data_IF_640744294644
#
_entry.id   IF_640744294644
#
_cell.length_a   1.000
_cell.length_b   1.000
_cell.length_c   1.000
_cell.angle_alpha   90.00
_cell.angle_beta   90.00
_cell.angle_gamma   90.00
#
_symmetry.space_group_name_H-M   'P 1'
#
loop_
_entity.id
_entity.type
_entity.pdbx_description
1 polymer ?
#
# COMPACT_ATOMS: atom_id res chain seq x y z
N UNK A 1 -21.32 31.12 -9.39
CA UNK A 1 -20.01 31.00 -8.07
C UNK A 1 -18.88 31.57 -8.20
N UNK A 2 -18.94 32.46 -7.48
CA UNK A 2 -17.40 33.25 -7.40
C UNK A 2 -15.95 32.23 -7.27
N UNK A 3 -15.36 32.26 -7.85
CA UNK A 3 -13.86 31.71 -7.75
C UNK A 3 -13.11 32.78 -7.08
N UNK A 4 -12.72 32.37 -5.94
CA UNK A 4 -11.84 33.31 -4.86
C UNK A 4 -10.60 33.22 -5.27
N UNK A 5 -9.95 33.31 -5.24
CA UNK A 5 -8.16 33.47 -5.34
C UNK A 5 -7.49 33.72 -3.34
N UNK A 6 -6.68 33.23 -3.32
CA UNK A 6 -6.51 33.21 -1.80
C UNK A 6 -5.46 34.39 -1.93
N UNK A 7 -5.75 35.18 -1.01
CA UNK A 7 -4.40 36.09 -0.27
C UNK A 7 -3.32 35.71 0.33
N UNK A 8 -1.97 36.69 -0.27
CA UNK A 8 -0.56 35.88 -0.05
C UNK A 8 -0.32 35.09 0.93
N UNK A 9 -1.04 36.13 2.52
CA UNK A 9 -0.67 35.16 3.76
C UNK A 9 -1.27 33.87 3.91
N UNK A 10 -2.37 33.65 3.35
CA UNK A 10 -2.86 32.30 3.70
C UNK A 10 -2.50 31.18 1.93
N UNK A 11 -1.65 31.81 1.20
CA UNK A 11 -0.99 31.16 -0.05
C UNK A 11 0.39 30.64 0.87
N UNK A 12 1.21 31.41 1.47
CA UNK A 12 2.36 31.11 2.15
C UNK A 12 1.97 30.11 3.74
N UNK A 13 1.43 30.33 3.91
CA UNK A 13 0.16 29.17 4.96
C UNK A 13 0.31 27.74 4.42
N UNK A 14 -0.01 27.71 3.10
CA UNK A 14 -0.57 26.43 2.05
C UNK A 14 0.63 25.75 2.00
N UNK A 15 1.54 26.63 1.25
CA UNK A 15 3.24 26.10 1.14
C UNK A 15 3.58 25.88 2.43
N UNK A 16 3.25 26.12 3.72
CA UNK A 16 3.77 25.53 4.62
C UNK A 16 3.54 24.13 5.46
N UNK A 17 1.71 24.12 4.80
CA UNK A 17 1.16 22.71 5.17
C UNK A 17 1.58 21.72 4.20
N UNK A 18 1.69 21.93 3.01
CA UNK A 18 2.61 21.26 1.48
C UNK A 18 4.31 21.40 1.76
N UNK A 19 4.88 21.36 2.91
CA UNK A 19 6.06 21.40 3.53
C UNK A 19 6.93 21.54 2.34
N UNK A 20 6.78 23.27 1.56
CA UNK A 20 7.18 23.33 0.56
C UNK A 20 8.75 23.53 1.01
N UNK A 21 9.88 22.93 -0.07
CA UNK A 21 11.38 22.70 0.16
C UNK A 21 12.10 24.20 0.08
N UNK A 22 13.14 24.29 0.85
CA UNK A 22 13.94 25.88 0.97
C UNK A 22 14.16 26.07 -0.60
N UNK A 23 13.99 25.77 -1.21
CA UNK A 23 14.51 26.13 -2.66
C UNK A 23 13.66 26.69 -3.04
N UNK A 24 12.11 26.70 -2.95
CA UNK A 24 10.85 27.54 -3.31
C UNK A 24 11.11 29.22 -3.12
N UNK A 25 10.89 29.63 -4.36
CA UNK A 25 10.53 30.82 -4.40
C UNK A 25 9.08 31.43 -4.27
N UNK A 26 8.69 31.55 -3.31
CA UNK A 26 7.47 31.83 -3.26
C UNK A 26 6.78 33.26 -3.96
N UNK A 27 7.64 33.75 -4.06
CA UNK A 27 6.29 34.79 -4.79
C UNK A 27 6.59 34.73 -6.25
N UNK A 28 7.67 33.99 -7.07
CA UNK A 28 7.46 33.11 -8.63
C UNK A 28 6.14 31.75 -8.51
N UNK A 29 6.27 31.23 -7.65
CA UNK A 29 5.29 30.47 -6.95
C UNK A 29 3.75 31.41 -7.10
N UNK A 30 3.91 32.07 -6.18
CA UNK A 30 2.29 32.93 -6.10
C UNK A 30 2.42 33.79 -7.79
N UNK A 31 3.09 34.13 -8.01
CA UNK A 31 2.40 34.77 -9.40
C UNK A 31 2.15 33.81 -10.13
N UNK A 32 2.56 32.90 -10.32
CA UNK A 32 2.21 31.59 -11.56
C UNK A 32 1.02 30.96 -10.75
N UNK A 33 0.65 30.67 -9.76
CA UNK A 33 -0.48 30.43 -8.95
C UNK A 33 -1.82 31.59 -9.64
N UNK A 34 -1.19 32.58 -9.04
CA UNK A 34 -2.30 33.88 -9.73
C UNK A 34 -2.55 34.14 -11.00
N UNK A 35 -1.81 34.05 -11.68
CA UNK A 35 -1.88 33.88 -13.70
C UNK A 35 -2.81 32.20 -13.85
N UNK A 36 -2.56 31.19 -13.50
CA UNK A 36 -3.70 30.33 -13.26
C UNK A 36 -4.92 30.11 -13.02
N UNK A 37 -4.96 31.26 -11.86
CA UNK A 37 -6.02 31.24 -11.07
C UNK A 37 -7.33 31.91 -12.10
N UNK A 38 -6.41 32.97 -12.70
CA UNK A 38 -7.07 33.73 -13.62
C UNK A 38 -7.70 32.84 -15.14
N UNK A 39 -6.80 32.46 -15.48
CA UNK A 39 -6.69 31.58 -16.93
C UNK A 39 -7.96 30.77 -16.87
N UNK A 40 -7.93 29.63 -15.42
CA UNK A 40 -9.26 29.30 -15.35
C UNK A 40 -10.45 29.86 -15.19
N UNK A 41 -10.11 30.94 -14.55
CA UNK A 41 -11.89 31.73 -14.44
C UNK A 41 -11.85 31.77 -15.38
N UNK A 42 -11.29 32.65 -16.33
CA UNK A 42 -11.37 33.06 -17.38
C UNK A 42 -12.21 31.71 -18.58
N UNK A 43 -11.65 30.48 -18.49
CA UNK A 43 -12.40 29.20 -19.16
C UNK A 43 -13.73 29.08 -18.53
N UNK A 44 -14.18 29.08 -17.41
CA UNK A 44 -15.06 29.18 -16.71
C UNK A 44 -16.49 30.03 -17.28
N UNK A 45 -15.82 31.30 -17.12
CA UNK A 45 -16.72 32.35 -17.50
C UNK A 45 -17.33 32.34 -19.11
N UNK A 46 -15.99 32.02 -19.87
CA UNK A 46 -16.19 31.69 -21.08
C UNK A 46 -17.54 30.31 -21.17
N UNK A 47 -18.32 29.75 -20.49
CA UNK A 47 -19.56 28.62 -20.70
C UNK A 47 -18.67 27.47 -21.20
N UNK A 48 -17.29 27.32 -21.38
CA UNK A 48 -16.94 26.42 -21.94
C UNK A 48 -17.06 24.83 -21.00
N UNK A 49 -16.77 25.29 -19.87
CA UNK A 49 -17.08 24.43 -18.34
C UNK A 49 -17.74 24.95 -17.87
N UNK A 50 -18.86 24.03 -18.22
CA UNK A 50 -20.33 24.09 -17.12
C UNK A 50 -20.03 23.44 -15.93
N UNK A 51 -20.78 23.65 -14.87
CA UNK A 51 -20.79 23.01 -13.66
C UNK A 51 -19.66 22.73 -12.93
N UNK A 52 -18.03 23.83 -12.67
CA UNK A 52 -17.22 23.82 -12.25
C UNK A 52 -17.32 24.24 -10.50
N UNK A 53 -16.77 22.99 -9.68
CA UNK A 53 -17.10 23.08 -8.52
C UNK A 53 -15.59 24.63 -7.99
N UNK A 54 -15.90 25.02 -6.84
CA UNK A 54 -14.88 26.29 -6.79
C UNK A 54 -13.02 25.63 -6.95
N UNK A 55 -12.18 26.82 -7.10
CA UNK A 55 -10.84 26.23 -7.20
C UNK A 55 -10.64 26.17 -6.04
N UNK A 56 -9.89 24.57 -5.62
CA UNK A 56 -9.11 24.20 -4.83
C UNK A 56 -7.78 25.02 -4.55
N UNK A 57 -7.46 25.70 -3.41
CA UNK A 57 -6.77 26.62 -3.71
C UNK A 57 -5.11 25.59 -3.04
N UNK A 58 -5.55 24.65 -2.37
CA UNK A 58 -4.57 23.77 -2.05
C UNK A 58 -4.02 23.25 -3.11
N UNK A 59 -5.12 22.63 -3.80
CA UNK A 59 -4.56 21.40 -4.91
C UNK A 59 -3.72 22.69 -5.92
N UNK A 60 -4.37 23.81 -6.68
CA UNK A 60 -3.48 24.70 -7.22
C UNK A 60 -2.18 24.90 -7.05
N UNK A 61 -1.91 24.98 -5.65
CA UNK A 61 -0.95 25.41 -5.56
C UNK A 61 0.36 24.58 -5.30
N UNK A 62 -0.44 23.07 -5.03
CA UNK A 62 -0.09 21.90 -5.11
C UNK A 62 0.84 21.58 -6.75
N UNK A 63 0.43 22.14 -7.81
CA UNK A 63 0.71 22.09 -9.14
C UNK A 63 1.75 22.67 -9.29
N UNK A 64 1.63 24.21 -8.82
CA UNK A 64 2.51 25.07 -9.16
C UNK A 64 4.13 24.97 -8.72
N UNK A 65 3.51 24.53 -7.69
CA UNK A 65 4.75 24.33 -6.09
C UNK A 65 5.56 22.86 -6.85
N UNK A 66 5.06 21.79 -7.61
CA UNK A 66 5.39 20.76 -8.36
C UNK A 66 6.60 21.05 -9.44
N UNK A 67 5.66 21.64 -10.47
CA UNK A 67 6.41 22.25 -11.89
C UNK A 67 7.01 23.09 -11.54
N UNK A 68 7.18 24.07 -10.69
CA UNK A 68 8.34 24.92 -10.35
C UNK A 68 9.67 23.82 -9.48
N UNK A 69 9.28 23.19 -8.90
CA UNK A 69 10.42 22.16 -8.31
C UNK A 69 11.12 21.09 -9.36
N UNK A 70 10.52 20.74 -10.10
CA UNK A 70 10.77 19.96 -11.17
C UNK A 70 11.77 21.25 -12.25
N UNK A 71 11.31 22.05 -12.22
CA UNK A 71 11.95 22.85 -13.37
C UNK A 71 13.17 23.28 -12.66
N UNK A 72 13.61 23.88 -11.26
CA UNK A 72 14.48 24.26 -11.10
C UNK A 72 16.00 23.31 -9.85
N UNK A 73 14.88 22.12 -9.55
CA UNK A 73 15.21 21.53 -8.78
C UNK A 73 17.42 20.82 -8.95
N UNK A 74 17.35 20.99 -10.44
CA UNK A 74 18.83 20.79 -11.23
C UNK A 74 19.54 21.83 -11.44
N UNK A 75 19.36 22.93 -11.38
CA UNK A 75 19.78 24.25 -11.65
C UNK A 75 20.41 24.94 -11.03
N UNK A 76 21.74 25.45 -11.51
CA UNK A 76 22.60 26.59 -10.30
C UNK A 76 21.43 27.36 -9.89
N UNK A 77 22.42 28.53 -8.94
CA UNK A 77 21.53 30.09 -9.02
C UNK A 77 21.36 30.85 -9.63
N UNK A 78 22.55 30.71 -10.52
CA UNK A 78 22.34 31.55 -11.91
C UNK A 78 21.19 31.48 -12.86
N UNK A 79 20.80 30.25 -13.24
CA UNK A 79 20.33 29.35 -13.99
C UNK A 79 19.00 29.50 -13.08
N UNK A 80 18.35 29.69 -12.07
CA UNK A 80 17.41 29.46 -11.70
C UNK A 80 17.03 30.76 -11.68
N UNK A 81 18.10 32.18 -11.08
CA UNK A 81 17.32 33.22 -11.42
C UNK A 81 16.93 33.45 -12.96
N UNK A 82 17.64 33.29 -13.69
CA UNK A 82 17.41 33.25 -14.89
C UNK A 82 15.78 33.29 -15.61
N UNK A 83 15.63 31.73 -15.35
CA UNK A 83 14.05 31.14 -15.07
C UNK A 83 13.23 32.00 -14.34
N UNK A 84 13.53 32.22 -13.20
CA UNK A 84 12.56 33.03 -12.43
C UNK A 84 12.01 34.52 -12.84
N UNK A 85 13.46 34.97 -13.31
CA UNK A 85 13.05 36.35 -13.99
C UNK A 85 12.32 36.32 -15.58
N UNK A 86 12.35 35.16 -16.27
CA UNK A 86 11.73 35.28 -17.51
C UNK A 86 9.97 34.94 -17.66
N UNK A 87 9.32 36.39 -17.84
CA UNK A 87 8.34 36.01 -18.15
C UNK A 87 7.14 35.39 -18.83
N UNK A 88 8.02 34.56 -20.07
CA UNK A 88 7.08 33.92 -21.02
C UNK A 88 7.20 32.27 -20.39
N UNK A 89 7.94 31.98 -19.40
CA UNK A 89 8.17 30.99 -18.90
C UNK A 89 6.89 30.85 -17.71
N UNK A 90 7.07 32.08 -16.85
CA UNK A 90 5.92 32.05 -15.83
C UNK A 90 4.34 31.72 -16.35
N UNK A 91 4.52 32.23 -17.84
CA UNK A 91 3.17 32.49 -18.71
C UNK A 91 2.80 31.25 -19.22
N UNK A 92 3.79 30.44 -19.62
CA UNK A 92 3.70 29.16 -20.10
C UNK A 92 3.48 28.18 -19.01
N UNK A 93 4.36 28.49 -17.81
CA UNK A 93 3.82 27.69 -15.97
C UNK A 93 2.63 27.61 -16.23
N UNK A 94 2.46 28.89 -15.41
CA UNK A 94 0.46 29.07 -15.71
C UNK A 94 -0.68 28.65 -16.39
N UNK A 95 -0.36 28.32 -17.94
CA UNK A 95 -1.10 27.45 -18.34
C UNK A 95 -1.05 26.06 -18.61
N UNK A 96 -0.09 25.60 -18.80
CA UNK A 96 0.52 24.40 -17.79
C UNK A 96 0.21 23.52 -16.73
N UNK A 97 -0.07 24.39 -15.90
CA UNK A 97 -1.08 24.28 -13.88
C UNK A 97 -2.14 24.36 -14.30
N UNK A 98 -2.74 24.85 -15.21
CA UNK A 98 -3.85 25.39 -15.16
C UNK A 98 -4.60 24.10 -15.95
N UNK A 99 -4.05 23.48 -17.10
CA UNK A 99 -4.38 22.36 -17.54
C UNK A 99 -4.11 21.44 -16.85
N UNK A 100 -3.04 21.14 -16.71
CA UNK A 100 -3.00 19.98 -15.34
C UNK A 100 -4.16 19.75 -13.89
N UNK A 101 -4.50 21.17 -13.59
CA UNK A 101 -5.28 21.21 -12.47
C UNK A 101 -6.86 21.16 -13.01
N UNK A 102 -7.21 21.56 -14.30
CA UNK A 102 -8.21 21.03 -15.11
C UNK A 102 -8.30 19.50 -14.93
N UNK A 103 -7.21 18.89 -15.61
CA UNK A 103 -7.27 17.82 -16.51
C UNK A 103 -7.50 16.59 -15.14
N UNK A 104 -6.89 17.01 -14.29
CA UNK A 104 -6.33 15.96 -13.35
C UNK A 104 -7.56 16.38 -12.03
N UNK A 105 -8.13 17.21 -11.53
CA UNK A 105 -9.03 17.29 -11.04
C UNK A 105 -10.50 17.66 -11.08
N UNK A 106 -10.77 17.86 -12.38
CA UNK A 106 -11.89 18.01 -12.77
C UNK A 106 -12.67 17.55 -13.90
N UNK A 107 -11.62 16.66 -14.92
CA UNK A 107 -11.44 15.71 -16.25
C UNK A 107 -11.15 14.61 -16.04
N UNK A 108 -10.70 14.14 -14.53
CA UNK A 108 -10.20 12.86 -14.65
C UNK A 108 -10.83 11.96 -14.91
N UNK A 109 -10.50 11.45 -15.56
CA UNK A 109 -11.55 9.68 -15.65
C UNK A 109 -10.93 8.71 -14.57
N UNK A 110 -12.75 8.92 -14.23
CA UNK A 110 -12.90 7.78 -12.85
C UNK A 110 -13.57 6.32 -13.77
N UNK A 111 -12.78 5.13 -13.43
CA UNK A 111 -13.56 3.98 -13.54
C UNK A 111 -14.43 4.32 -12.79
N UNK A 112 -15.67 3.17 -12.81
CA UNK A 112 -17.11 3.22 -12.27
C UNK A 112 -16.84 1.89 -11.30
N UNK A 113 -16.91 2.88 -9.96
CA UNK A 113 -16.89 2.38 -8.38
C UNK A 113 -17.98 1.57 -8.01
N UNK A 114 -17.76 0.78 -7.22
CA UNK A 114 -18.94 0.16 -6.83
C UNK A 114 -18.70 0.54 -5.50
N UNK A 115 -18.10 0.98 -4.38
CA UNK A 115 -17.80 1.72 -3.04
C UNK A 115 -17.21 3.21 -3.59
N UNK A 116 -17.05 3.60 -2.01
CA UNK A 116 -16.19 4.80 -1.67
C UNK A 116 -15.72 5.30 -0.35
N UNK A 117 -14.89 6.26 -0.04
CA UNK A 117 -13.99 6.25 1.48
C UNK A 117 -15.38 6.49 2.66
N UNK A 118 -16.70 6.88 2.19
CA UNK A 118 -17.89 7.27 2.98
C UNK A 118 -18.42 5.93 3.03
N UNK A 119 -18.25 5.06 2.50
CA UNK A 119 -19.30 3.46 3.05
C UNK A 119 -18.65 2.66 4.12
N UNK A 120 -19.25 2.53 5.00
CA UNK A 120 -19.21 1.38 5.79
C UNK A 120 -18.08 0.33 6.09
N UNK A 121 -18.25 -0.08 4.79
CA UNK A 121 -16.81 -1.27 4.76
C UNK A 121 -15.35 -0.90 4.49
N UNK A 122 -15.91 0.63 3.61
CA UNK A 122 -14.29 0.99 3.44
C UNK A 122 -14.07 1.60 5.26
N UNK A 123 -14.85 2.67 5.70
CA UNK A 123 -14.47 3.91 6.60
C UNK A 123 -14.21 2.98 8.26
N UNK A 124 -14.89 1.98 8.89
CA UNK A 124 -14.40 1.38 9.65
C UNK A 124 -13.32 0.43 8.88
N UNK A 125 -12.85 -0.27 8.55
CA UNK A 125 -11.44 -1.06 8.11
C UNK A 125 -10.44 0.18 8.19
N UNK A 126 -10.96 1.44 7.37
CA UNK A 126 -9.31 2.23 7.50
C UNK A 126 -9.59 2.70 8.45
N UNK A 127 -10.38 2.77 9.33
CA UNK A 127 -10.22 3.35 10.93
C UNK A 127 -9.23 2.79 11.83
N UNK A 128 -9.54 1.38 11.83
CA UNK A 128 -8.44 0.67 12.46
C UNK A 128 -7.35 0.27 11.86
N UNK A 129 -6.92 0.36 10.33
CA UNK A 129 -5.47 0.01 9.52
C UNK A 129 -4.60 1.55 9.71
N UNK A 130 -5.66 2.83 9.93
CA UNK A 130 -4.73 4.00 10.03
C UNK A 130 -4.32 4.23 11.50
N UNK A 131 -5.08 3.73 12.87
CA UNK A 131 -5.12 3.37 13.89
C UNK A 131 -3.55 2.65 14.03
N UNK A 132 -3.68 1.72 14.08
CA UNK A 132 -2.50 0.61 13.51
C UNK A 132 -1.39 1.01 13.12
N UNK A 133 -1.22 1.59 11.73
CA UNK A 133 0.28 2.37 11.39
C UNK A 133 0.38 3.94 12.32
N UNK A 134 -0.40 4.04 12.95
CA UNK A 134 -0.05 5.37 13.68
C UNK A 134 0.56 4.82 14.68
N UNK A 135 0.40 3.71 15.41
CA UNK A 135 0.76 3.23 16.91
C UNK A 135 2.40 2.90 16.19
N UNK A 136 2.22 1.88 15.32
CA UNK A 136 3.36 0.93 14.75
C UNK A 136 4.78 2.07 14.41
N UNK A 137 4.13 3.31 13.68
CA UNK A 137 4.97 4.45 13.25
C UNK A 137 5.82 5.20 14.36
N UNK A 138 5.18 4.79 15.67
CA UNK A 138 6.46 5.55 16.73
C UNK A 138 7.39 3.86 16.99
N UNK A 139 7.17 3.09 16.72
CA UNK A 139 8.15 2.02 16.88
C UNK A 139 9.65 2.16 16.36
N UNK A 140 10.61 1.68 16.70
CA UNK A 140 12.18 1.78 16.12
C UNK A 140 11.78 0.81 14.73
N UNK A 141 12.31 0.90 13.88
CA UNK A 141 12.43 0.14 12.71
C UNK A 141 13.45 0.10 11.53
N UNK A 142 13.43 -0.76 11.10
CA UNK A 142 14.45 -1.01 9.50
C UNK A 142 15.88 -1.93 10.42
N UNK A 143 15.95 -2.61 11.59
CA UNK A 143 16.85 -3.14 12.19
C UNK A 143 16.04 -4.60 12.45
N UNK A 144 16.29 -5.67 11.68
CA UNK A 144 15.10 -7.01 11.14
C UNK A 144 15.46 -7.73 12.26
N UNK A 145 16.65 -7.68 13.34
CA UNK A 145 17.15 -8.37 14.21
C UNK A 145 16.56 -8.23 15.30
N UNK A 146 15.52 -6.91 15.49
CA UNK A 146 14.92 -6.40 16.55
C UNK A 146 14.12 -5.79 16.24
N UNK A 147 13.54 -5.62 15.05
CA UNK A 147 12.02 -4.86 14.64
C UNK A 147 11.13 -5.50 13.70
N UNK A 148 11.54 -7.02 12.97
CA UNK A 148 11.11 -8.03 11.86
C UNK A 148 9.39 -8.03 12.23
N UNK A 149 9.05 -8.27 13.23
CA UNK A 149 7.43 -8.36 13.21
C UNK A 149 6.77 -7.04 13.08
N UNK A 150 7.45 -5.82 13.77
CA UNK A 150 6.95 -4.59 13.26
C UNK A 150 6.88 -4.61 11.94
N UNK A 151 7.80 -4.42 11.57
CA UNK A 151 8.58 -3.96 9.73
C UNK A 151 7.10 -5.10 8.90
N UNK A 152 7.18 -6.01 9.11
CA UNK A 152 6.15 -6.64 8.46
C UNK A 152 4.55 -6.94 9.14
N UNK A 153 4.77 -6.35 10.38
CA UNK A 153 2.94 -5.47 10.67
C UNK A 153 2.96 -4.35 9.58
N UNK A 154 3.65 -3.32 10.05
CA UNK A 154 3.49 -2.08 9.21
C UNK A 154 3.52 -2.52 7.77
N UNK A 155 3.86 -3.50 7.05
CA UNK A 155 3.66 -3.54 5.56
C UNK A 155 2.84 -4.75 5.27
N UNK A 156 2.33 -5.40 6.49
CA UNK A 156 1.21 -6.11 6.26
C UNK A 156 0.03 -4.91 6.51
N UNK A 157 -0.27 -4.15 6.87
CA UNK A 157 -1.21 -3.25 7.37
C UNK A 157 -1.45 -2.27 6.00
N UNK A 158 -0.31 -1.38 5.65
CA UNK A 158 -0.15 -0.67 4.61
C UNK A 158 -0.71 -1.49 3.33
N UNK A 159 -0.10 -2.85 3.28
CA UNK A 159 -1.30 -3.56 2.15
C UNK A 159 -2.75 -3.85 2.32
N UNK A 160 -3.19 -3.88 3.49
CA UNK A 160 -4.28 -3.91 3.79
C UNK A 160 -5.17 -2.67 2.74
N UNK A 161 -4.29 -1.39 3.80
CA UNK A 161 -4.68 -0.29 3.51
C UNK A 161 -4.79 0.24 1.81
N UNK A 162 -3.53 -0.20 1.12
CA UNK A 162 -3.74 -0.25 -0.80
C UNK A 162 -4.64 -0.98 -1.07
N UNK A 163 -5.19 -1.92 -0.59
CA UNK A 163 -6.59 -2.99 -1.03
C UNK A 163 -7.78 -2.06 -1.18
N UNK A 164 -7.94 -1.18 -0.06
CA UNK A 164 -8.88 -0.24 0.19
C UNK A 164 -9.03 0.77 -0.44
N UNK A 165 -7.57 1.44 -0.83
CA UNK A 165 -7.59 2.45 -1.62
C UNK A 165 -7.83 2.28 -2.81
N UNK A 166 -7.60 0.82 -3.64
CA UNK A 166 -7.71 0.47 -4.87
C UNK A 166 -9.22 0.11 -5.22
N UNK A 167 -10.74 -0.23 -4.14
CA UNK A 167 -11.50 -0.80 -4.31
C UNK A 167 -12.39 0.32 -4.29
N UNK A 168 -12.11 1.37 -3.47
CA UNK A 168 -12.41 2.85 -3.69
C UNK A 168 -12.54 3.34 -4.73
N UNK A 169 -11.19 3.09 -5.12
CA UNK A 169 -11.12 3.68 -6.95
C UNK A 169 -11.30 2.93 -7.98
N UNK A 170 -11.91 1.29 -7.56
CA UNK A 170 -12.69 0.42 -9.31
C UNK A 170 -12.24 0.26 -9.59
N UNK A 171 -10.58 -0.47 -8.67
CA UNK A 171 -9.54 -1.37 -9.25
C UNK A 171 -10.03 -2.70 -8.52
N UNK A 172 -10.95 -3.45 -8.62
CA UNK A 172 -11.07 -4.94 -8.19
C UNK A 172 -10.28 -5.85 -8.17
N UNK A 173 -9.22 -5.75 -9.38
CA UNK A 173 -8.46 -7.08 -9.82
C UNK A 173 -6.86 -6.43 -9.32
N UNK A 174 -7.09 -5.23 -9.15
CA UNK A 174 -5.78 -4.53 -8.58
C UNK A 174 -5.57 -4.96 -6.97
N UNK A 175 -6.69 -4.88 -6.19
CA UNK A 175 -6.79 -5.08 -4.99
C UNK A 175 -7.11 -6.20 -4.86
N UNK A 176 -7.25 -7.77 -5.42
CA UNK A 176 -7.49 -8.83 -5.54
C UNK A 176 -5.26 -9.20 -5.64
N UNK A 177 -4.75 -8.52 -6.54
CA UNK A 177 -3.59 -8.53 -6.54
C UNK A 177 -2.60 -8.49 -5.43
N UNK A 178 -2.40 -7.46 -5.14
CA UNK A 178 -2.45 -6.93 -3.85
C UNK A 178 -3.03 -7.49 -2.61
N UNK A 179 -4.14 -8.12 -2.68
CA UNK A 179 -4.57 -9.00 -1.63
C UNK A 179 -3.40 -10.20 -1.27
N UNK A 180 -3.10 -10.82 -2.61
CA UNK A 180 -1.96 -11.87 -2.70
C UNK A 180 -0.94 -11.97 -1.79
N UNK A 181 -0.37 -10.26 -2.23
CA UNK A 181 1.16 -10.01 -1.14
C UNK A 181 0.65 -9.63 -0.10
N UNK A 182 -0.90 -9.35 0.81
CA UNK A 182 -0.72 -9.38 1.72
C UNK A 182 -0.91 -10.39 2.32
N UNK A 183 -1.58 -11.24 1.49
CA UNK A 183 -1.68 -12.82 2.46
C UNK A 183 -0.33 -13.30 2.71
N UNK A 184 0.69 -13.50 1.90
CA UNK A 184 2.13 -13.67 1.58
C UNK A 184 2.20 -13.27 2.97
N UNK A 185 2.41 -11.87 3.31
CA UNK A 185 3.09 -11.60 4.68
C UNK A 185 2.36 -11.98 5.53
N UNK A 186 0.86 -12.53 5.91
CA UNK A 186 0.29 -12.34 7.08
C UNK A 186 0.35 -13.85 7.51
N UNK A 187 0.55 -14.68 6.35
CA UNK A 187 1.25 -15.84 6.41
C UNK A 187 2.47 -16.37 7.09
N UNK A 188 3.74 -15.27 6.55
CA UNK A 188 4.72 -15.31 7.42
C UNK A 188 4.92 -14.48 8.68
N UNK A 189 4.02 -13.36 8.73
CA UNK A 189 3.77 -13.16 10.15
C UNK A 189 2.99 -14.24 11.36
N UNK A 190 1.96 -15.03 10.76
CA UNK A 190 1.72 -16.04 11.81
C UNK A 190 2.46 -17.06 12.16
N UNK A 191 3.59 -17.34 10.88
CA UNK A 191 4.56 -18.50 11.12
C UNK A 191 5.30 -17.86 12.31
N UNK A 192 5.78 -16.62 12.32
CA UNK A 192 7.12 -16.16 12.69
C UNK A 192 6.40 -16.20 14.45
N UNK A 193 5.11 -15.48 14.92
CA UNK A 193 4.48 -15.10 15.89
C UNK A 193 4.39 -16.89 16.83
N UNK A 194 3.77 -17.48 15.92
CA UNK A 194 3.35 -18.54 16.48
C UNK A 194 4.93 -19.75 17.10
N UNK A 195 6.07 -19.50 16.33
CA UNK A 195 6.94 -20.43 16.88
C UNK A 195 8.15 -19.56 17.28
N UNK A 196 8.14 -18.15 17.22
CA UNK A 196 9.21 -17.08 17.88
C UNK A 196 10.26 -17.17 17.52
N UNK A 197 11.54 -16.88 18.17
CA UNK A 197 12.23 -16.08 18.15
C UNK A 197 13.47 -17.16 17.44
N UNK A 198 13.30 -18.81 17.58
CA UNK A 198 14.17 -20.06 16.97
C UNK A 198 13.52 -20.02 15.11
N UNK A 199 12.42 -19.18 14.98
CA UNK A 199 12.39 -19.79 14.12
C UNK A 199 12.55 -18.08 12.98
N UNK A 200 12.27 -16.98 13.95
CA UNK A 200 12.97 -15.62 13.80
C UNK A 200 14.25 -15.71 13.26
N UNK A 201 15.20 -16.40 14.09
CA UNK A 201 16.36 -16.64 13.27
C UNK A 201 16.60 -17.19 12.19
N UNK A 202 16.18 -18.37 11.74
CA UNK A 202 15.96 -19.27 10.42
C UNK A 202 15.69 -17.90 9.51
N UNK A 203 14.59 -17.44 10.12
CA UNK A 203 14.27 -16.57 8.52
C UNK A 203 15.01 -15.33 8.19
N UNK A 204 15.65 -14.57 9.03
CA UNK A 204 16.81 -13.89 9.25
C UNK A 204 17.91 -14.56 8.46
N UNK A 205 18.21 -15.66 8.63
CA UNK A 205 19.28 -16.05 7.79
C UNK A 205 19.17 -15.82 6.51
N UNK A 206 17.88 -16.75 6.38
CA UNK A 206 17.13 -16.87 5.04
C UNK A 206 17.43 -15.81 3.83
N UNK A 207 16.82 -14.38 4.82
CA UNK A 207 17.00 -13.12 4.04
C UNK A 207 18.18 -12.81 3.54
N UNK A 208 19.02 -12.63 4.53
CA UNK A 208 20.62 -12.92 4.47
C UNK A 208 21.22 -14.08 3.05
N UNK A 209 20.23 -14.69 3.33
CA UNK A 209 20.81 -15.71 1.45
C UNK A 209 20.19 -14.92 0.48
N UNK A 210 18.90 -14.56 0.73
CA UNK A 210 18.47 -13.97 -0.39
C UNK A 210 19.45 -12.39 -1.03
N UNK A 211 19.62 -12.06 0.05
CA UNK A 211 20.65 -10.53 -0.38
C UNK A 211 21.51 -11.34 -1.31
N UNK A 212 22.09 -12.36 -0.58
CA UNK A 212 23.25 -12.59 -1.30
C UNK A 212 23.23 -12.88 -2.67
N UNK A 213 22.17 -14.02 -2.73
CA UNK A 213 22.02 -14.26 -3.87
C UNK A 213 21.70 -13.45 -5.17
N UNK A 214 21.08 -12.54 -4.89
CA UNK A 214 20.99 -11.27 -5.95
C UNK A 214 22.45 -10.10 -5.65
N UNK A 215 22.65 -9.83 -5.13
CA UNK A 215 24.02 -8.97 -4.56
C UNK A 215 25.24 -9.50 -5.23
N UNK A 216 25.23 -11.09 -5.34
CA UNK A 216 26.54 -11.58 -4.99
C UNK A 216 27.54 -11.59 -6.45
N UNK A 217 27.17 -10.48 -6.77
CA UNK A 217 28.23 -10.11 -7.54
C UNK A 217 29.63 -9.12 -7.59
N UNK A 218 29.09 -8.34 -6.09
CA UNK A 218 30.05 -7.67 -6.17
C UNK A 218 31.12 -7.46 -4.84
N UNK A 219 30.49 -8.57 -4.10
CA UNK A 219 31.52 -9.12 -3.30
C UNK A 219 31.71 -10.70 -2.92
N UNK A 220 33.04 -11.29 -3.52
CA UNK A 220 32.69 -12.46 -4.13
C UNK A 220 33.32 -13.59 -3.05
N UNK A 221 34.21 -13.71 -1.86
CA UNK A 221 34.62 -14.37 -0.96
C UNK A 221 33.34 -14.22 -0.08
N UNK A 222 32.68 -13.49 0.36
CA UNK A 222 32.05 -13.44 1.62
C UNK A 222 30.05 -14.05 0.70
N UNK A 223 30.29 -13.93 -0.06
CA UNK A 223 29.06 -14.98 -1.02
C UNK A 223 29.38 -16.17 -1.47
N UNK A 224 30.50 -16.41 -1.45
CA UNK A 224 30.60 -17.80 -1.62
C UNK A 224 30.80 -18.86 -0.73
N UNK A 225 31.42 -18.16 0.44
CA UNK A 225 30.73 -18.88 2.06
C UNK A 225 29.66 -18.98 2.27
N UNK A 226 28.43 -18.34 1.66
CA UNK A 226 27.22 -18.15 1.59
C UNK A 226 26.73 -19.43 1.22
N UNK A 227 27.20 -19.57 -0.49
CA UNK A 227 26.41 -20.55 -1.16
C UNK A 227 27.31 -21.85 -0.81
N UNK A 228 28.36 -21.85 0.29
CA UNK A 228 28.87 -23.16 0.60
C UNK A 228 27.82 -23.91 1.58
N UNK A 229 27.69 -22.81 2.24
CA UNK A 229 26.52 -23.01 3.64
C UNK A 229 25.13 -23.49 3.36
N UNK A 230 24.31 -22.65 2.27
CA UNK A 230 23.12 -23.23 1.12
C UNK A 230 23.77 -24.57 0.74
N UNK A 231 24.39 -25.05 0.27
CA UNK A 231 24.74 -26.72 -0.51
C UNK A 231 24.84 -27.67 0.43
N UNK A 232 25.28 -27.10 1.99
CA UNK A 232 25.10 -27.97 2.84
C UNK A 232 24.26 -27.98 3.54
N UNK A 233 23.36 -27.15 4.15
CA UNK A 233 22.36 -27.32 4.79
C UNK A 233 21.20 -27.96 3.52
N UNK A 234 21.08 -27.24 2.18
CA UNK A 234 20.30 -28.06 1.25
C UNK A 234 20.46 -29.88 1.12
N UNK A 235 22.12 -30.11 1.19
CA UNK A 235 22.18 -31.69 1.34
C UNK A 235 21.62 -32.56 2.91
N UNK A 236 21.25 -31.96 4.17
CA UNK A 236 20.64 -32.46 5.14
C UNK A 236 19.07 -32.34 4.71
N UNK A 237 18.58 -31.79 4.11
CA UNK A 237 17.23 -32.20 3.68
C UNK A 237 16.86 -32.53 2.41
N UNK A 238 18.17 -33.25 1.75
CA UNK A 238 18.17 -34.05 -0.06
C UNK A 238 17.74 -33.12 -1.13
N UNK A 239 17.63 -31.93 -0.98
CA UNK A 239 17.62 -30.69 -2.10
C UNK A 239 18.89 -31.04 -2.64
N UNK A 240 18.29 -30.66 -3.98
CA UNK A 240 19.21 -30.39 -5.85
C UNK A 240 19.45 -29.32 -5.66
N UNK A 241 20.69 -28.83 -6.76
CA UNK A 241 21.07 -27.21 -7.48
C UNK A 241 19.73 -26.69 -8.22
N UNK A 242 18.92 -27.25 -8.91
CA UNK A 242 17.69 -26.65 -9.44
C UNK A 242 16.85 -25.72 -7.94
N UNK A 243 16.80 -26.56 -6.59
CA UNK A 243 15.50 -25.64 -5.60
C UNK A 243 16.61 -25.33 -4.90
N UNK A 244 17.74 -24.70 -5.08
CA UNK A 244 18.63 -23.37 -4.42
C UNK A 244 17.77 -22.17 -4.26
N UNK A 245 17.06 -21.56 -5.17
CA UNK A 245 16.38 -20.54 -5.12
C UNK A 245 15.13 -20.68 -4.06
N UNK A 246 14.11 -22.04 -4.52
CA UNK A 246 12.99 -22.34 -3.13
C UNK A 246 13.63 -22.69 -1.67
N UNK A 247 14.88 -23.23 -1.51
CA UNK A 247 15.04 -22.78 -0.29
C UNK A 247 15.52 -21.75 0.39
N UNK A 248 16.54 -20.87 -0.29
CA UNK A 248 16.65 -19.77 -0.23
C UNK A 248 15.23 -18.87 0.25
N UNK A 249 14.26 -19.02 -0.34
CA UNK A 249 12.68 -18.40 -0.09
C UNK A 249 12.33 -19.16 1.59
N UNK A 250 12.07 -20.32 1.26
CA UNK A 250 11.22 -21.28 1.86
C UNK A 250 11.78 -22.08 2.95
N UNK A 251 13.21 -22.71 3.14
CA UNK A 251 13.76 -23.63 3.67
C UNK A 251 13.78 -23.18 5.35
N UNK A 252 13.97 -21.67 5.59
CA UNK A 252 13.43 -21.54 6.95
C UNK A 252 12.04 -21.88 7.42
N UNK A 253 11.65 -22.99 6.86
CA UNK A 253 10.23 -23.43 7.19
C UNK A 253 10.66 -24.67 7.87
N UNK A 254 11.48 -25.22 7.53
CA UNK A 254 12.26 -26.93 7.98
C UNK A 254 12.53 -26.61 9.57
N UNK A 255 12.15 -25.32 9.91
CA UNK A 255 12.59 -25.15 11.66
C UNK A 255 11.54 -25.51 11.91
N UNK A 256 10.18 -25.45 11.51
CA UNK A 256 9.19 -25.40 12.20
C UNK A 256 8.42 -26.65 12.27
N UNK A 257 9.21 -27.69 11.97
CA UNK A 257 8.32 -29.31 12.04
C UNK A 257 7.19 -29.59 12.00
N UNK A 258 6.04 -28.62 11.77
CA UNK A 258 4.74 -29.04 11.75
C UNK A 258 4.70 -30.15 10.59
N UNK A 259 5.26 -29.82 8.92
CA UNK A 259 5.51 -30.57 8.43
C UNK A 259 6.54 -31.14 8.25
N UNK A 260 6.30 -33.00 8.24
CA UNK A 260 7.43 -33.46 8.00
C UNK A 260 8.66 -33.65 6.85
N UNK A 261 9.46 -33.04 6.91
CA UNK A 261 10.29 -32.71 6.18
C UNK A 261 10.33 -33.59 4.65
N UNK A 262 10.66 -34.78 4.82
CA UNK A 262 9.82 -35.53 2.93
C UNK A 262 8.42 -34.78 2.10
N UNK A 263 7.34 -34.18 3.20
CA UNK A 263 6.40 -33.80 3.03
C UNK A 263 5.97 -32.24 2.65
N UNK A 264 7.08 -31.55 3.02
CA UNK A 264 7.27 -29.91 3.35
C UNK A 264 7.99 -29.52 1.52
N UNK A 265 6.91 -28.95 1.37
CA UNK A 265 6.81 -28.22 -0.20
C UNK A 265 7.43 -26.73 -0.24
N UNK A 266 8.58 -26.56 -0.57
CA UNK A 266 9.44 -25.13 -0.68
C UNK A 266 8.71 -24.05 -1.91
N UNK A 267 7.51 -23.84 -1.39
CA UNK A 267 6.93 -22.77 -2.25
C UNK A 267 5.62 -22.18 -1.05
N UNK A 268 5.09 -21.05 -1.68
CA UNK A 268 3.97 -20.54 -0.64
C UNK A 268 2.93 -21.51 -0.22
N UNK A 269 2.37 -22.00 -1.32
CA UNK A 269 0.56 -22.53 -1.06
C UNK A 269 0.74 -23.59 -0.72
N UNK A 270 1.76 -24.85 -0.95
CA UNK A 270 1.67 -25.89 -0.38
C UNK A 270 2.37 -26.04 0.66
N UNK A 271 3.90 -25.10 0.86
CA UNK A 271 4.52 -24.84 1.84
C UNK A 271 4.15 -23.82 3.25
N UNK A 272 4.70 -22.37 2.70
CA UNK A 272 4.07 -21.77 3.81
C UNK A 272 2.72 -20.95 4.63
N UNK A 273 1.55 -21.24 3.37
CA UNK A 273 0.59 -21.14 3.19
C UNK A 273 -0.07 -22.22 4.57
N UNK A 274 -0.13 -23.51 4.19
CA UNK A 274 -0.10 -24.78 4.81
C UNK A 274 0.73 -24.87 6.17
N UNK A 275 1.49 -24.55 6.40
CA UNK A 275 2.39 -24.32 7.67
C UNK A 275 1.64 -22.79 8.71
N UNK A 276 1.12 -21.95 7.82
CA UNK A 276 0.61 -20.69 8.59
C UNK A 276 -0.76 -21.26 8.77
N UNK A 277 -1.26 -22.45 8.64
CA UNK A 277 -2.88 -23.24 8.68
C UNK A 277 -3.63 -22.27 7.96
N UNK A 278 -2.99 -22.12 6.72
CA UNK A 278 -4.21 -20.87 5.66
C UNK A 278 -4.44 -21.69 4.69
N UNK A 279 -4.75 -22.82 4.29
CA UNK A 279 -4.55 -23.80 3.18
C UNK A 279 -6.24 -23.46 2.44
N UNK A 280 -7.27 -23.31 3.19
CA UNK A 280 -8.48 -22.73 2.97
C UNK A 280 -8.51 -21.85 2.07
N UNK A 281 -7.13 -20.60 1.62
CA UNK A 281 -7.10 -19.72 1.05
C UNK A 281 -6.62 -20.15 -0.25
N UNK A 282 -6.29 -20.82 -0.49
CA UNK A 282 -5.36 -21.54 -1.77
C UNK A 282 -6.28 -21.15 -3.01
N UNK A 283 -7.86 -21.53 -3.01
CA UNK A 283 -8.39 -21.66 -4.45
C UNK A 283 -8.83 -20.23 -4.68
N UNK A 284 -8.26 -19.06 -3.71
CA UNK A 284 -8.53 -17.57 -3.62
C UNK A 284 -7.17 -17.04 -3.81
N UNK A 285 -6.30 -17.56 -3.54
CA UNK A 285 -4.63 -16.86 -3.40
C UNK A 285 -4.64 -17.30 -5.12
N UNK A 286 -5.06 -18.52 -6.02
CA UNK A 286 -4.94 -18.95 -6.92
C UNK A 286 -5.57 -18.45 -8.39
N UNK A 287 -7.11 -17.93 -7.81
CA UNK A 287 -7.40 -17.32 -8.35
C UNK A 287 -6.71 -15.46 -8.47
N UNK A 288 -6.62 -15.57 -7.55
CA UNK A 288 -5.67 -13.89 -7.52
C UNK A 288 -4.62 -13.99 -8.27
N UNK A 289 -3.85 -15.15 -8.41
CA UNK A 289 -2.76 -15.31 -9.26
C UNK A 289 -2.89 -15.28 -11.02
N UNK A 290 -4.04 -15.77 -11.14
CA UNK A 290 -4.95 -15.99 -12.46
C UNK A 290 -4.96 -14.44 -13.64
N UNK A 291 -5.87 -14.00 -12.41
CA UNK A 291 -6.11 -12.11 -12.79
C UNK A 291 -5.11 -11.35 -13.16
N UNK A 292 -3.93 -11.71 -12.60
CA UNK A 292 -3.20 -10.92 -12.89
C UNK A 292 -1.73 -11.37 -14.20
N UNK A 293 -2.43 -12.09 -14.74
CA UNK A 293 -2.10 -12.67 -16.10
C UNK A 293 -3.11 -12.39 -17.32
N UNK A 294 -2.33 -11.89 -18.14
CA UNK A 294 -3.52 -11.09 -19.68
C UNK A 294 -4.78 -12.41 -19.61
N UNK A 295 -5.49 -13.11 -18.99
CA UNK A 295 -6.65 -14.19 -19.01
C UNK A 295 -7.82 -12.85 -19.45
N UNK A 296 -8.98 -14.04 -19.95
CA UNK A 296 -10.15 -13.80 -19.92
C UNK A 296 -10.73 -13.42 -18.90
N UNK A 297 -10.12 -13.76 -17.48
CA UNK A 297 -10.64 -13.30 -16.50
C UNK A 297 -10.28 -12.34 -16.26
N UNK A 298 -9.03 -11.54 -16.48
CA UNK A 298 -9.00 -10.32 -16.40
C UNK A 298 -9.72 -9.28 -17.03
N UNK A 299 -9.81 -9.59 -18.69
CA UNK A 299 -10.95 -8.69 -19.46
C UNK A 299 -12.41 -8.97 -19.55
N UNK A 300 -12.82 -10.09 -18.36
CA UNK A 300 -14.20 -10.21 -18.70
C UNK A 300 -14.64 -10.13 -17.64
N UNK A 301 -13.79 -9.42 -16.85
CA UNK A 301 -14.17 -9.93 -14.92
C UNK A 301 -15.06 -9.22 -14.67
N UNK A 302 -16.27 -10.07 -13.58
CA UNK A 302 -17.05 -9.87 -12.94
C UNK A 302 -16.56 -8.73 -11.90
N UNK A 303 -16.63 -7.79 -11.82
CA UNK A 303 -16.35 -6.14 -10.83
C UNK A 303 -16.82 -6.43 -9.54
N UNK A 304 -18.37 -6.52 -9.36
CA UNK A 304 -19.02 -7.15 -8.32
C UNK A 304 -18.11 -8.53 -7.50
N UNK A 305 -18.06 -9.48 -8.28
CA UNK A 305 -17.18 -10.72 -7.50
C UNK A 305 -15.85 -10.10 -6.95
N UNK A 306 -15.21 -9.58 -7.62
CA UNK A 306 -13.78 -9.77 -7.52
C UNK A 306 -14.00 -8.43 -6.07
N UNK A 307 -14.71 -7.17 -6.05
CA UNK A 307 -14.52 -6.09 -4.91
C UNK A 307 -15.54 -7.28 -3.61
N UNK A 308 -16.14 -8.30 -4.11
CA UNK A 308 -16.37 -8.75 -2.53
C UNK A 308 -15.17 -9.88 -2.26
N UNK A 309 -14.83 -10.22 -3.17
CA UNK A 309 -13.83 -11.57 -3.05
C UNK A 309 -12.39 -10.60 -2.18
N UNK A 310 -11.79 -9.40 -2.54
CA UNK A 310 -11.04 -8.64 -2.10
C UNK A 310 -11.13 -8.25 -1.05
N UNK A 311 -12.63 -7.54 -0.70
CA UNK A 311 -12.93 -6.82 0.62
C UNK A 311 -13.31 -8.04 1.49
N UNK A 312 -14.35 -9.36 1.67
CA UNK A 312 -13.72 -10.16 2.48
C UNK A 312 -12.64 -10.99 2.87
N UNK A 313 -11.48 -11.17 2.08
CA UNK A 313 -10.15 -11.73 2.39
C UNK A 313 -9.11 -10.66 2.59
N UNK A 314 -9.18 -9.03 2.56
CA UNK A 314 -8.99 -8.22 3.38
C UNK A 314 -9.34 -8.26 4.85
N UNK A 315 -10.45 -8.51 5.38
CA UNK A 315 -11.05 -8.58 6.65
C UNK A 315 -10.70 -9.50 6.88
N UNK A 316 -10.72 -10.72 6.52
CA UNK A 316 -10.13 -11.92 7.12
C UNK A 316 -8.68 -12.02 7.44
N UNK A 317 -8.09 -11.53 6.78
CA UNK A 317 -6.61 -10.76 7.15
C UNK A 317 -6.03 -9.53 7.99
N UNK A 318 -7.08 -8.91 8.00
CA UNK A 318 -7.64 -7.87 9.27
C UNK A 318 -7.40 -8.58 10.61
N UNK A 319 -8.52 -9.39 10.28
CA UNK A 319 -9.06 -9.89 11.71
C UNK A 319 -7.48 -10.92 12.21
N UNK A 320 -7.05 -11.45 11.71
CA UNK A 320 -5.35 -12.48 11.87
C UNK A 320 -4.47 -11.32 12.25
N UNK A 321 -4.12 -10.44 11.65
CA UNK A 321 -3.00 -8.85 11.93
C UNK A 321 -3.15 -8.51 12.91
N UNK A 322 -4.62 -8.36 13.37
CA UNK A 322 -5.07 -7.09 14.58
C UNK A 322 -4.72 -8.35 15.66
N UNK A 323 -4.97 -9.31 16.25
CA UNK A 323 -4.63 -10.02 16.75
C UNK A 323 -3.10 -9.89 17.47
N UNK A 324 -2.33 -10.21 16.25
CA UNK A 324 -0.55 -10.30 16.29
C UNK A 324 -0.31 -8.64 16.84
N UNK A 325 -1.00 -7.92 16.56
CA UNK A 325 -0.81 -6.66 16.79
C UNK A 325 -1.49 -6.19 18.09
N UNK A 326 -2.29 -6.71 18.86
CA UNK A 326 -2.97 -6.13 19.75
C UNK A 326 -1.99 -7.17 21.29
N UNK A 327 -1.31 -8.71 20.26
CA UNK A 327 -0.20 -9.23 21.42
C UNK A 327 0.80 -8.33 21.65
N UNK A 328 1.31 -7.63 20.87
CA UNK A 328 2.39 -6.60 20.50
C UNK A 328 2.28 -5.65 21.33
N UNK A 329 1.00 -4.76 20.77
CA UNK A 329 0.42 -3.48 21.62
C UNK A 329 0.25 -3.78 23.09
N UNK A 330 -0.30 -4.41 23.27
CA UNK A 330 -0.64 -4.82 24.81
C UNK A 330 0.85 -5.04 25.40
N UNK A 331 2.07 -5.13 25.09
CA UNK A 331 3.64 -5.61 26.03
C UNK A 331 4.29 -4.11 25.90
N UNK A 332 3.96 -2.85 25.11
CA UNK A 332 4.68 -1.76 24.94
C UNK A 332 3.84 -0.71 25.56
N UNK A 333 2.63 -0.48 26.28
CA UNK A 333 1.95 0.59 26.39
C UNK A 333 1.86 0.82 27.55
N UNK A 334 1.16 2.33 27.78
CA UNK A 334 0.51 2.54 28.87
C UNK A 334 -0.65 2.07 29.17
N UNK A 335 -0.87 1.96 30.66
CA UNK A 335 -2.40 1.50 30.86
C UNK A 335 -3.69 2.36 30.24
N UNK A 336 -3.15 3.34 30.67
CA UNK A 336 -4.49 4.87 29.76
C UNK A 336 -4.43 4.44 28.06
N UNK A 337 -3.40 4.30 27.77
CA UNK A 337 -3.89 3.68 25.66
C UNK A 337 -3.96 2.18 25.33
N UNK A 338 -4.09 1.30 26.31
CA UNK A 338 -4.72 0.51 26.58
C UNK A 338 -6.38 0.59 26.73
N UNK A 339 -6.14 1.49 27.35
CA UNK A 339 -7.78 1.85 27.86
C UNK A 339 -8.70 2.57 26.45
N UNK A 340 -7.56 3.30 26.04
CA UNK A 340 -8.39 3.41 24.97
C UNK A 340 -8.21 2.86 23.76
N UNK A 341 -7.56 2.19 23.50
CA UNK A 341 -7.98 0.99 22.75
C UNK A 341 -8.61 0.32 22.43
N UNK A 342 -8.83 -0.53 24.06
CA UNK A 342 -9.72 -1.07 24.16
C UNK A 342 -11.46 -0.30 24.12
N UNK A 343 -11.63 0.29 24.05
CA UNK A 343 -12.80 1.61 24.12
C UNK A 343 -13.13 1.48 22.30
N UNK A 344 -12.10 2.06 21.85
CA UNK A 344 -12.32 1.79 20.45
C UNK A 344 -12.49 0.30 20.02
N UNK A 345 -12.07 -0.33 20.27
CA UNK A 345 -12.05 -1.68 19.90
C UNK A 345 -13.48 -2.65 20.41
N UNK A 346 -14.04 -2.22 21.50
CA UNK A 346 -15.27 -2.61 21.96
C UNK A 346 -16.72 -1.87 20.87
N UNK A 347 -16.58 -0.37 20.81
CA UNK A 347 -17.61 0.17 19.45
C UNK A 347 -17.10 -0.30 18.38
N UNK A 348 -16.18 -0.50 17.46
CA UNK A 348 -15.95 -0.82 16.26
C UNK A 348 -15.78 -1.90 15.62
N UNK A 349 -15.38 -3.24 16.71
CA UNK A 349 -15.14 -4.28 15.95
C UNK A 349 -16.04 -5.24 15.99
N UNK A 350 -17.07 -4.91 16.93
CA UNK A 350 -18.59 -5.22 16.64
C UNK A 350 -18.69 -5.23 14.97
N UNK A 351 -18.53 -4.08 14.94
CA UNK A 351 -19.44 -3.52 13.49
C UNK A 351 -18.55 -3.91 12.30
N UNK A 352 -17.25 -4.67 12.60
CA UNK A 352 -16.32 -4.89 11.62
C UNK A 352 -16.91 -6.38 11.18
N UNK A 353 -17.06 -7.54 12.58
CA UNK A 353 -17.75 -8.66 11.99
C UNK A 353 -19.23 -8.52 11.33
N UNK A 354 -19.75 -7.25 11.47
CA UNK A 354 -21.00 -7.33 11.49
C UNK A 354 -20.83 -7.07 9.54
N UNK A 355 -19.99 -6.06 8.91
CA UNK A 355 -19.87 -5.79 8.10
C UNK A 355 -19.54 -6.94 7.09
N UNK A 356 -18.49 -7.92 7.42
CA UNK A 356 -17.82 -9.29 7.37
C UNK A 356 -19.05 -9.67 6.68
N UNK A 357 -20.07 -9.73 7.74
CA UNK A 357 -20.99 -11.08 7.72
C UNK A 357 -21.82 -10.96 6.65
N UNK A 358 -22.56 -9.71 6.39
CA UNK A 358 -23.44 -9.21 5.33
C UNK A 358 -22.30 -9.22 4.18
N UNK A 359 -21.36 -8.86 3.85
CA UNK A 359 -20.71 -9.12 2.60
C UNK A 359 -20.14 -10.21 1.88
N UNK A 360 -19.97 -11.58 3.21
CA UNK A 360 -19.72 -12.47 2.76
C UNK A 360 -21.24 -13.26 2.55
N UNK A 361 -22.29 -12.59 3.00
CA UNK A 361 -23.62 -12.94 2.29
C UNK A 361 -23.72 -12.92 0.87
N UNK A 362 -23.85 -11.79 0.82
CA UNK A 362 -23.89 -10.98 -1.03
C UNK A 362 -22.60 -11.87 -1.75
N UNK A 363 -21.80 -12.24 -1.11
CA UNK A 363 -21.08 -12.95 -2.13
C UNK A 363 -21.43 -14.15 -2.17
N UNK A 364 -22.01 -14.92 -1.36
CA UNK A 364 -22.44 -16.42 -1.70
C UNK A 364 -24.29 -16.28 -2.42
N UNK A 365 -24.75 -15.46 -2.12
CA UNK A 365 -25.68 -14.59 -3.16
C UNK A 365 -25.66 -14.69 -4.58
N UNK A 366 -24.61 -13.93 -4.77
CA UNK A 366 -23.87 -13.41 -6.29
C UNK A 366 -23.56 -15.01 -6.98
N UNK A 367 -22.64 -15.93 -5.92
CA UNK A 367 -22.34 -17.39 -6.64
C UNK A 367 -23.27 -17.81 -7.07
N UNK A 368 -24.49 -17.87 -6.12
CA UNK A 368 -25.89 -18.92 -6.28
C UNK A 368 -26.60 -18.23 -7.38
N UNK A 369 -26.30 -16.70 -7.84
CA UNK A 369 -26.86 -16.30 -8.78
C UNK A 369 -26.67 -16.40 -10.12
N UNK A 370 -25.27 -16.45 -9.96
CA UNK A 370 -24.11 -17.27 -11.53
C UNK A 370 -24.54 -18.43 -12.03
N UNK A 371 -24.86 -19.83 -10.53
CA UNK A 371 -24.51 -21.08 -11.06
C UNK A 371 -26.03 -21.34 -11.68
N UNK A 372 -27.43 -20.53 -11.34
CA UNK A 372 -28.55 -20.55 -12.19
C UNK A 372 -28.99 -19.85 -13.77
N UNK A 373 -27.62 -19.40 -13.99
CA UNK A 373 -27.62 -19.30 -15.50
C UNK A 373 -26.96 -19.86 -16.58
#
# INVERSE_FOLDING_TARGET
MKIKKIERENFDRVLTILNAPNITNHDYVYEVYSMANEAIKELVEQNILKNIQPINPVLLTGYVLGEYIYSVERKSLEEKKVFEDDQEIKNQMAGVVADKYLSGDYFNYKEKRITNKFMPPMSSLDLYLNFMLNVLNTYPKNDPSSTLIVDLLIKSISLARCVVELLENGHETEAMASWRTLHECESTLLVLDRFGEAIIQKYLKHMKYGIAFKIGKNNREQTEKIFEEIKKEMKEHNLKSKDTKKYIEYGWLYGTNVVPDSELKLNFGDGLETVAGLHQYSAIYETSSEIVHSTPMLIYSNKTYYYLLALISTYESFFRIEKIFTNLFGQKITPAQRAQYNAMRNVYYSQLIAIHRKESDNLKDLKNRTIKK
#
